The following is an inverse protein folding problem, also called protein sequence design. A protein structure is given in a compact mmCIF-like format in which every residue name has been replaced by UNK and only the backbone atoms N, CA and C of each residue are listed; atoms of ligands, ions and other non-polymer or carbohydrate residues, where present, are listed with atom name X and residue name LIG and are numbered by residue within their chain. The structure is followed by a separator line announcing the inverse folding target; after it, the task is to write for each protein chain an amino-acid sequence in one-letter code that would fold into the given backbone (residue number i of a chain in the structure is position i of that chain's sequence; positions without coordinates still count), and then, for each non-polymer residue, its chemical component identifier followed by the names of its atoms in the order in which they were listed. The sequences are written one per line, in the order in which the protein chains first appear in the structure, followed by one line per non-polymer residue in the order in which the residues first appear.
data_IF_412043629824
#
_entry.id   IF_412043629824
#
_cell.length_a   1.000
_cell.length_b   1.000
_cell.length_c   1.000
_cell.angle_alpha   90.00
_cell.angle_beta   90.00
_cell.angle_gamma   90.00
#
_symmetry.space_group_name_H-M   'P 1'
#
loop_
_entity.id
_entity.type
_entity.pdbx_description
1 polymer ?
#
# COMPACT_ATOMS: atom_id res chain seq x y z
N UNK A 1 0.07 -27.79 51.04
CA UNK A 1 0.89 -27.86 49.43
C UNK A 1 0.67 -26.31 48.58
N UNK A 2 1.82 -25.28 49.05
CA UNK A 2 1.44 -24.08 48.06
C UNK A 2 1.65 -24.46 46.51
N UNK A 3 0.86 -24.50 45.76
CA UNK A 3 0.66 -24.34 44.05
C UNK A 3 0.70 -22.90 43.77
N UNK A 4 2.00 -23.14 43.46
CA UNK A 4 2.08 -21.10 42.37
C UNK A 4 1.71 -21.39 41.39
N UNK A 5 0.54 -20.85 41.34
CA UNK A 5 -0.49 -20.43 40.20
C UNK A 5 0.89 -19.43 39.60
N UNK A 6 1.43 -19.82 38.32
CA UNK A 6 2.12 -18.80 37.14
C UNK A 6 1.61 -18.00 36.60
N UNK A 7 1.52 -16.78 36.39
CA UNK A 7 1.04 -15.95 35.86
C UNK A 7 0.51 -16.09 34.74
N UNK A 8 -0.96 -16.17 34.61
CA UNK A 8 -1.26 -17.14 32.98
C UNK A 8 -1.48 -15.76 31.71
N UNK A 9 -0.53 -14.63 32.51
CA UNK A 9 -1.07 -13.28 31.14
C UNK A 9 0.12 -13.59 30.53
N UNK A 10 1.23 -14.13 29.69
CA UNK A 10 2.46 -14.83 28.52
C UNK A 10 2.27 -15.21 28.22
N UNK A 11 1.69 -16.38 28.43
CA UNK A 11 1.37 -17.74 28.02
C UNK A 11 -0.18 -17.03 27.12
N UNK A 12 -0.88 -16.77 27.64
CA UNK A 12 -2.65 -16.80 26.62
C UNK A 12 -2.69 -15.65 25.77
N UNK A 13 -1.38 -14.72 25.69
CA UNK A 13 -1.00 -13.51 24.63
C UNK A 13 0.20 -13.81 23.85
N UNK A 14 0.94 -15.02 24.37
CA UNK A 14 1.57 -15.42 23.29
C UNK A 14 0.99 -16.86 22.15
N UNK A 15 -0.24 -17.44 22.55
CA UNK A 15 -0.85 -18.15 21.98
C UNK A 15 -2.02 -17.61 21.19
N UNK A 16 -2.49 -16.69 21.81
CA UNK A 16 -3.69 -15.60 20.86
C UNK A 16 -2.58 -15.25 19.66
N UNK A 17 -1.47 -14.60 19.81
CA UNK A 17 -1.09 -14.29 18.40
C UNK A 17 -0.43 -15.58 17.95
N UNK A 18 -0.31 -16.48 18.14
CA UNK A 18 0.34 -17.76 17.76
C UNK A 18 -1.35 -18.15 16.60
N UNK A 19 -2.37 -18.30 17.51
CA UNK A 19 -3.12 -18.90 16.55
C UNK A 19 -3.54 -17.63 15.28
N UNK A 20 -3.55 -16.84 15.98
CA UNK A 20 -3.90 -15.65 14.80
C UNK A 20 -2.72 -15.87 13.62
N UNK A 21 -1.59 -16.11 13.91
CA UNK A 21 -0.65 -16.32 13.04
C UNK A 21 -0.97 -17.05 12.35
N UNK A 22 -1.27 -18.55 13.06
CA UNK A 22 -2.04 -20.02 12.56
C UNK A 22 -2.88 -19.93 11.60
N UNK A 23 -3.95 -19.13 12.16
CA UNK A 23 -5.15 -18.75 10.85
C UNK A 23 -4.63 -18.16 9.56
N UNK A 24 -3.80 -17.16 9.81
CA UNK A 24 -3.18 -16.70 8.55
C UNK A 24 -2.52 -17.60 7.57
N UNK A 25 -1.63 -18.62 8.43
CA UNK A 25 -0.64 -19.59 7.41
C UNK A 25 -1.61 -20.84 6.88
N UNK A 26 -2.52 -21.15 8.09
CA UNK A 26 -3.11 -22.68 7.67
C UNK A 26 -4.50 -22.24 7.22
N UNK A 27 -5.15 -22.03 7.70
CA UNK A 27 -6.61 -21.32 6.89
C UNK A 27 -6.01 -20.61 6.03
N UNK A 28 -5.48 -21.28 4.67
CA UNK A 28 -5.79 -20.29 3.68
C UNK A 28 -7.23 -19.81 3.86
N UNK A 29 -7.15 -18.29 3.66
CA UNK A 29 -8.24 -17.69 3.79
C UNK A 29 -9.37 -18.25 2.03
N UNK A 30 -10.18 -18.88 2.55
CA UNK A 30 -11.26 -19.24 0.90
C UNK A 30 -11.07 -17.81 0.40
N UNK A 31 -10.37 -18.25 -0.85
CA UNK A 31 -10.52 -16.94 -2.03
C UNK A 31 -11.59 -16.07 -1.73
N UNK A 32 -12.46 -15.56 -0.84
CA UNK A 32 -13.44 -14.60 -0.95
C UNK A 32 -12.89 -13.67 -1.51
N UNK A 33 -14.03 -13.02 -2.60
CA UNK A 33 -13.62 -12.04 -3.82
C UNK A 33 -13.19 -10.97 -2.81
N UNK A 34 -11.82 -10.68 -2.45
CA UNK A 34 -11.39 -9.75 -2.43
C UNK A 34 -10.88 -9.08 -3.69
N UNK A 35 -12.42 -8.25 -3.79
CA UNK A 35 -11.81 -7.25 -5.36
C UNK A 35 -10.59 -6.58 -5.93
N UNK A 36 -10.15 -6.22 -4.61
CA UNK A 36 -8.98 -5.49 -4.90
C UNK A 36 -7.55 -6.09 -3.63
N UNK A 37 -6.33 -6.63 -4.28
CA UNK A 37 -5.45 -6.72 -3.69
C UNK A 37 -4.20 -5.67 -3.45
N UNK A 38 -4.16 -5.34 -1.90
CA UNK A 38 -3.45 -4.01 -1.09
C UNK A 38 -2.09 -3.72 -2.30
N UNK A 39 -1.78 -3.35 -2.75
CA UNK A 39 -0.23 -3.26 -3.59
C UNK A 39 0.69 -2.66 -2.74
N UNK A 40 1.90 -3.45 -3.19
CA UNK A 40 2.89 -3.42 -2.23
C UNK A 40 3.55 -1.75 -3.04
N UNK A 41 4.67 -1.32 -1.47
CA UNK A 41 5.02 -0.03 -2.45
C UNK A 41 6.22 0.16 -1.10
N UNK A 42 7.18 0.94 -2.08
CA UNK A 42 8.19 1.73 -1.83
C UNK A 42 8.59 2.77 -1.58
N UNK A 43 8.94 3.50 -0.79
CA UNK A 43 8.36 5.14 -0.58
C UNK A 43 9.90 5.64 0.16
N UNK A 44 10.46 6.37 -0.85
CA UNK A 44 11.72 7.05 -0.26
C UNK A 44 11.98 8.90 -0.43
N UNK A 45 12.75 9.30 -0.04
CA UNK A 45 13.19 10.80 0.03
C UNK A 45 14.10 11.47 -0.38
N UNK A 46 14.35 12.12 -0.94
CA UNK A 46 15.38 13.40 -0.93
C UNK A 46 15.41 14.82 -0.16
N UNK A 47 16.18 15.64 -0.31
CA UNK A 47 16.05 17.10 0.20
C UNK A 47 14.62 17.77 -0.40
N UNK A 48 14.29 17.49 -1.65
CA UNK A 48 13.14 18.17 -2.85
C UNK A 48 11.74 17.72 -2.87
N UNK A 49 11.93 15.82 -2.83
CA UNK A 49 11.12 15.14 -3.05
C UNK A 49 10.38 13.64 -2.57
N UNK A 50 9.49 13.52 -2.32
CA UNK A 50 9.16 11.80 -2.24
C UNK A 50 8.68 10.88 -3.25
N UNK A 51 9.64 10.15 -3.26
CA UNK A 51 9.26 9.06 -4.32
C UNK A 51 8.41 7.75 -4.14
N UNK A 52 7.25 7.72 -4.80
CA UNK A 52 6.57 6.08 -4.71
C UNK A 52 6.61 5.65 -5.64
N UNK A 53 6.68 4.27 -5.48
CA UNK A 53 6.89 3.07 -6.26
C UNK A 53 5.97 1.90 -5.50
N UNK A 54 4.63 1.29 -6.76
CA UNK A 54 3.65 1.02 -6.51
C UNK A 54 4.01 0.20 -7.53
N UNK A 55 3.67 -1.72 -7.11
CA UNK A 55 3.94 -2.70 -8.05
C UNK A 55 2.28 -2.84 -8.33
N UNK A 56 2.31 -2.44 -9.74
CA UNK A 56 0.78 -3.28 -10.43
C UNK A 56 0.94 -3.77 -11.39
N UNK A 57 1.29 -5.33 -11.55
CA UNK A 57 1.13 -6.05 -13.05
C UNK A 57 0.20 -5.90 -13.26
N UNK A 58 0.12 -5.87 -14.74
CA UNK A 58 -1.06 -6.41 -15.60
C UNK A 58 -2.02 -5.36 -15.48
N UNK A 59 -1.53 -4.33 -15.22
CA UNK A 59 -2.41 -3.02 -14.87
C UNK A 59 -2.24 -2.12 -16.49
N UNK A 60 -3.04 -1.85 -17.18
CA UNK A 60 -2.60 -0.48 -18.18
C UNK A 60 -2.80 0.72 -17.43
N UNK A 61 -2.01 1.81 -18.28
CA UNK A 61 -2.22 3.29 -17.64
C UNK A 61 -3.79 4.05 -17.44
N UNK A 62 -4.98 3.52 -18.76
CA UNK A 62 -5.70 3.91 -18.70
C UNK A 62 -6.95 3.43 -17.61
N UNK A 63 -7.02 2.21 -16.85
CA UNK A 63 -6.96 1.53 -16.06
C UNK A 63 -6.66 2.00 -14.35
N UNK A 64 -5.73 3.29 -14.10
CA UNK A 64 -5.41 3.60 -12.97
C UNK A 64 -5.77 4.89 -12.85
N UNK A 65 -6.21 5.20 -11.21
CA UNK A 65 -6.74 6.50 -11.30
C UNK A 65 -6.15 7.01 -9.81
N UNK A 66 -5.79 7.91 -10.04
CA UNK A 66 -5.16 8.39 -9.06
C UNK A 66 -5.99 9.45 -8.48
N UNK A 67 -6.03 9.76 -7.33
CA UNK A 67 -7.29 10.66 -6.42
C UNK A 67 -6.34 11.53 -5.07
N UNK A 68 -7.03 12.28 -4.91
CA UNK A 68 -6.45 13.04 -3.40
C UNK A 68 -7.35 13.56 -2.63
N UNK A 69 -7.73 12.58 -1.35
CA UNK A 69 -8.84 13.44 -0.63
C UNK A 69 -8.50 13.97 0.62
N UNK A 70 -8.53 14.80 0.78
CA UNK A 70 -7.54 16.05 1.84
C UNK A 70 -6.27 15.96 1.54
N UNK A 71 -5.38 14.76 2.44
CA UNK A 71 -4.08 14.40 2.89
C UNK A 71 -3.67 13.14 2.25
N UNK A 72 -4.99 12.56 1.70
CA UNK A 72 -4.76 11.10 1.47
C UNK A 72 -4.54 10.65 -0.01
N UNK A 73 -3.52 10.19 -0.04
CA UNK A 73 -3.59 9.93 -2.13
C UNK A 73 -4.15 8.70 -1.93
N UNK A 74 -5.16 8.51 -2.80
CA UNK A 74 -5.98 7.42 -3.12
C UNK A 74 -4.78 6.48 -4.60
N UNK A 75 -4.82 5.44 -4.33
CA UNK A 75 -4.13 5.01 -5.83
C UNK A 75 -4.96 3.60 -6.02
N UNK A 76 -5.88 3.44 -7.35
CA UNK A 76 -6.41 2.57 -7.60
C UNK A 76 -6.19 1.63 -9.23
N UNK A 77 -5.82 0.60 -9.32
CA UNK A 77 -5.76 0.07 -10.51
C UNK A 77 -6.60 -0.89 -10.85
N UNK A 78 -7.21 -1.28 -11.81
CA UNK A 78 -8.50 -2.09 -12.31
C UNK A 78 -7.71 -3.00 -13.55
N UNK A 79 -7.76 -4.27 -13.40
CA UNK A 79 -7.60 -5.36 -14.30
C UNK A 79 -8.87 -5.43 -15.10
N UNK A 80 -8.29 -5.65 -16.27
CA UNK A 80 -9.04 -6.09 -17.90
C UNK A 80 -9.36 -7.58 -17.21
N UNK A 81 -10.18 -7.95 -17.31
CA UNK A 81 -11.18 -9.43 -16.91
C UNK A 81 -10.27 -10.29 -18.00
N UNK A 82 -9.80 -11.06 -18.06
CA UNK A 82 -9.13 -12.31 -19.05
C UNK A 82 -10.00 -13.17 -19.58
N UNK A 83 -10.32 -12.55 -20.83
CA UNK A 83 -11.37 -13.20 -21.60
C UNK A 83 -11.26 -14.98 -22.32
N UNK A 84 -10.26 -15.67 -21.32
CA UNK A 84 -10.50 -16.85 -21.77
C UNK A 84 -11.45 -17.87 -21.22
N UNK A 85 -12.30 -17.81 -22.08
CA UNK A 85 -13.40 -18.21 -21.80
C UNK A 85 -13.20 -19.85 -22.25
N UNK A 86 -12.10 -20.48 -22.99
CA UNK A 86 -11.97 -21.65 -23.50
C UNK A 86 -10.88 -22.28 -22.84
N UNK A 87 -10.07 -22.02 -21.98
CA UNK A 87 -9.22 -22.71 -21.72
C UNK A 87 -9.27 -23.07 -20.08
N UNK A 88 -9.24 -24.10 -20.02
CA UNK A 88 -8.83 -25.15 -18.57
C UNK A 88 -7.69 -24.94 -17.80
N UNK A 89 -7.79 -24.24 -16.83
CA UNK A 89 -6.12 -23.82 -16.05
C UNK A 89 -5.94 -24.69 -15.67
N UNK A 90 -4.78 -25.48 -15.63
CA UNK A 90 -3.86 -26.35 -14.88
C UNK A 90 -3.05 -26.65 -13.59
N UNK A 91 -2.79 -25.33 -13.78
CA UNK A 91 -1.87 -24.73 -12.24
C UNK A 91 -2.02 -23.03 -12.46
N UNK A 92 -2.45 -22.63 -11.21
CA UNK A 92 -2.77 -21.07 -10.79
C UNK A 92 -1.50 -20.58 -9.51
N UNK A 93 -0.82 -20.18 -9.79
CA UNK A 93 0.17 -19.52 -8.29
C UNK A 93 -0.16 -18.22 -8.20
N UNK A 94 -0.74 -17.13 -9.28
CA UNK A 94 -0.97 -15.75 -8.47
C UNK A 94 -2.03 -15.68 -9.93
N UNK A 95 -2.88 -14.67 -9.26
CA UNK A 95 -4.37 -14.42 -9.99
C UNK A 95 -3.91 -12.77 -9.94
N UNK A 96 -4.04 -11.91 -11.20
CA UNK A 96 -3.99 -10.84 -11.65
C UNK A 96 -5.37 -10.23 -10.87
N UNK A 97 -5.11 -9.10 -9.85
CA UNK A 97 -6.52 -9.22 -9.00
C UNK A 97 -6.39 -7.07 -9.23
N UNK A 98 -7.72 -6.13 -9.04
CA UNK A 98 -7.50 -4.87 -9.19
C UNK A 98 -6.65 -4.72 -7.75
N UNK A 99 -6.20 -3.46 -7.69
CA UNK A 99 -5.00 -2.79 -6.70
C UNK A 99 -5.85 -1.53 -6.01
N UNK A 100 -5.67 -1.59 -4.84
CA UNK A 100 -5.79 0.06 -3.96
C UNK A 100 -4.74 -0.46 -3.28
N UNK A 101 -4.72 0.96 -2.56
CA UNK A 101 -3.86 1.94 -1.90
C UNK A 101 -3.62 2.90 -1.63
N UNK A 102 -4.09 3.36 -0.23
CA UNK A 102 -4.20 4.46 0.35
C UNK A 102 -3.03 5.18 1.46
N UNK A 103 -2.46 6.28 1.25
CA UNK A 103 -1.62 6.80 1.52
C UNK A 103 -1.68 8.66 1.99
N UNK A 104 -1.39 8.43 3.64
CA UNK A 104 -1.33 10.06 4.14
C UNK A 104 -0.09 10.25 3.55
N UNK A 105 0.02 11.68 3.25
CA UNK A 105 1.01 12.41 2.41
C UNK A 105 1.41 12.94 3.72
N UNK A 106 2.78 13.29 3.49
CA UNK A 106 3.29 14.17 5.07
C UNK A 106 2.63 15.73 4.87
N UNK A 107 3.25 16.30 5.63
CA UNK A 107 2.33 18.02 5.69
C UNK A 107 3.11 18.48 5.04
N UNK A 108 4.22 18.57 4.18
CA UNK A 108 5.59 19.38 3.39
C UNK A 108 5.51 19.06 1.98
N UNK A 109 4.58 17.74 2.21
CA UNK A 109 3.68 17.27 0.93
C UNK A 109 3.35 18.71 -0.20
N UNK A 110 3.66 19.06 -1.55
CA UNK A 110 3.49 19.92 -2.29
C UNK A 110 2.16 19.15 -2.95
N UNK A 111 0.48 19.29 -2.79
CA UNK A 111 0.30 18.06 -3.48
C UNK A 111 -0.36 18.82 -5.33
N UNK A 112 -0.02 20.09 -5.52
CA UNK A 112 -0.20 20.38 -6.86
C UNK A 112 0.88 19.58 -7.91
N UNK A 113 1.76 19.20 -7.16
CA UNK A 113 2.95 18.89 -7.73
C UNK A 113 3.01 17.38 -8.29
N UNK A 114 1.95 16.69 -8.22
CA UNK A 114 2.00 15.17 -7.89
C UNK A 114 2.30 14.67 -9.68
N UNK A 115 2.75 14.17 -9.89
CA UNK A 115 3.24 13.40 -11.15
C UNK A 115 3.10 11.95 -11.00
N UNK A 116 2.75 10.91 -12.03
CA UNK A 116 3.04 9.41 -12.27
C UNK A 116 3.36 9.44 -13.48
N UNK A 117 4.21 8.45 -13.56
CA UNK A 117 4.75 7.72 -14.75
C UNK A 117 4.65 6.18 -14.84
N UNK A 118 3.86 4.90 -15.38
CA UNK A 118 3.91 3.89 -15.19
C UNK A 118 4.88 3.02 -15.95
N UNK A 119 5.88 2.37 -15.75
CA UNK A 119 6.97 1.81 -16.50
C UNK A 119 7.12 0.23 -15.73
N UNK A 120 6.88 -0.89 -16.86
CA UNK A 120 7.44 -2.14 -16.73
C UNK A 120 6.15 -3.00 -15.10
N UNK A 121 5.47 -2.35 -15.25
CA UNK A 121 4.01 -2.57 -13.69
C UNK A 121 4.14 -2.44 -12.67
N UNK A 122 5.39 -1.37 -12.60
CA UNK A 122 5.71 -0.15 -11.63
C UNK A 122 5.10 1.34 -11.64
N UNK A 123 4.41 1.78 -10.64
CA UNK A 123 3.76 2.69 -10.52
C UNK A 123 4.53 4.14 -9.81
N UNK A 124 5.18 5.10 -10.99
CA UNK A 124 6.31 5.86 -10.07
C UNK A 124 5.57 7.09 -9.85
N UNK A 125 5.60 7.52 -8.31
CA UNK A 125 4.53 8.56 -8.17
C UNK A 125 5.72 9.41 -7.67
N UNK A 126 5.98 11.07 -8.18
CA UNK A 126 7.13 11.79 -7.37
C UNK A 126 6.27 12.90 -6.81
N UNK A 127 6.59 13.40 -6.03
CA UNK A 127 5.56 14.80 -5.31
C UNK A 127 6.66 15.17 -4.40
N UNK A 128 6.91 16.47 -5.10
CA UNK A 128 7.54 17.57 -4.13
C UNK A 128 7.48 17.99 -3.09
N UNK A 129 8.85 18.45 -2.43
CA UNK A 129 8.17 19.10 -1.00
C UNK A 129 7.97 20.45 -1.50
N UNK A 130 7.23 21.14 -0.47
CA UNK A 130 6.88 22.76 -0.29
C UNK A 130 8.51 23.29 0.31
N UNK A 131 8.46 24.18 -0.92
CA UNK A 131 9.52 25.23 -0.64
C UNK A 131 9.44 25.65 0.85
N UNK A 132 10.64 25.61 1.84
CA UNK A 132 10.42 25.81 3.26
C UNK A 132 11.07 27.53 3.41
N UNK A 133 10.15 28.27 3.98
CA UNK A 133 10.70 29.79 3.52
C UNK A 133 11.67 29.81 4.39
N UNK A 134 12.44 30.74 3.97
CA UNK A 134 14.17 30.82 5.22
C UNK A 134 13.06 31.81 5.81
N UNK A 135 13.46 31.96 7.27
CA UNK A 135 13.40 32.77 8.02
C UNK A 135 13.63 34.72 7.34
N UNK A 136 12.91 35.41 7.50
CA UNK A 136 13.39 36.68 6.57
C UNK A 136 13.91 37.81 7.96
N UNK A 137 15.38 37.89 7.98
CA UNK A 137 15.36 39.04 8.92
C UNK A 137 14.63 39.95 9.32
N UNK A 138 13.98 40.69 9.68
CA UNK A 138 13.43 42.47 10.03
C UNK A 138 14.47 42.95 10.73
N UNK A 139 14.80 44.18 9.81
CA UNK A 139 15.73 45.25 10.05
C UNK A 139 14.92 45.64 11.23
N UNK A 140 15.07 46.51 12.60
CA UNK A 140 14.43 47.86 13.26
C UNK A 140 14.80 48.91 12.59
N UNK A 141 14.26 49.83 12.54
CA UNK A 141 14.72 51.38 11.84
C UNK A 141 14.90 52.03 13.26
#
# INVERSE_FOLDING_TARGET
MNIIKQPKMITDIFQSNLDNMLQEILIGQPITDRESKTANINISENEDTYQINVVMPGIEKENISLSLDNNTLIIHGKINADKSENQQRLRTEFLLKNYQRKLNLPKDAEHKSISANLKNGILEITINKKVKMKPKNIIIK
#
